data_IF_169877965762
#
_entry.id   IF_169877965762
#
_cell.length_a   1.000
_cell.length_b   1.000
_cell.length_c   1.000
_cell.angle_alpha   90.00
_cell.angle_beta   90.00
_cell.angle_gamma   90.00
#
_symmetry.space_group_name_H-M   'P 1'
#
loop_
_entity.id
_entity.type
_entity.pdbx_description
1 polymer ?
#
# COMPACT_ATOMS: atom_id res chain seq x y z
N UNK A 1 7.76 2.93 -3.26
CA UNK A 1 8.75 3.79 -1.59
C UNK A 1 9.23 5.22 -2.37
N UNK A 2 9.06 4.95 -3.27
CA UNK A 2 9.50 6.18 -4.95
C UNK A 2 8.49 7.25 -4.34
N UNK A 3 7.56 7.13 -5.32
CA UNK A 3 5.93 7.51 -5.17
C UNK A 3 5.86 8.32 -3.92
N UNK A 4 5.80 7.97 -2.84
CA UNK A 4 5.90 8.17 -1.47
C UNK A 4 6.73 9.33 -1.17
N UNK A 5 7.68 9.11 -1.23
CA UNK A 5 8.79 9.88 -0.97
C UNK A 5 8.44 11.19 -1.67
N UNK A 6 8.53 10.81 -3.13
CA UNK A 6 8.38 12.23 -3.87
C UNK A 6 6.81 12.86 -3.23
N UNK A 7 5.83 12.24 -3.10
CA UNK A 7 4.73 13.27 -2.78
C UNK A 7 5.13 13.84 -1.39
N UNK A 8 5.83 13.26 -0.64
CA UNK A 8 5.83 13.77 0.89
C UNK A 8 6.83 15.02 0.64
N UNK A 9 7.64 14.82 -0.14
CA UNK A 9 8.40 15.85 0.05
C UNK A 9 8.39 16.85 -0.94
N UNK A 10 7.75 16.89 -2.16
CA UNK A 10 6.20 17.77 -3.01
C UNK A 10 5.50 18.41 -1.29
N UNK A 11 4.79 17.95 -0.53
CA UNK A 11 3.94 18.20 0.23
C UNK A 11 4.78 19.10 1.29
N UNK A 12 5.61 18.86 1.55
CA UNK A 12 6.17 19.23 2.86
C UNK A 12 7.83 19.34 2.50
N UNK A 13 7.81 20.97 1.70
CA UNK A 13 9.12 21.18 1.29
C UNK A 13 10.67 21.39 2.23
N UNK A 14 9.28 22.59 3.19
CA UNK A 14 10.27 22.85 4.38
C UNK A 14 10.25 22.19 5.65
N UNK A 15 9.79 20.92 5.70
CA UNK A 15 9.70 20.21 6.67
C UNK A 15 11.10 19.62 6.96
N UNK A 16 11.50 19.70 8.23
CA UNK A 16 12.52 18.53 8.74
C UNK A 16 12.72 16.93 8.28
N UNK A 17 14.34 16.97 7.36
CA UNK A 17 14.25 15.48 6.79
C UNK A 17 14.27 14.54 7.83
N UNK A 18 14.58 14.63 8.98
CA UNK A 18 13.95 13.70 10.12
C UNK A 18 12.96 13.05 10.59
N UNK A 19 11.59 14.46 10.11
CA UNK A 19 10.24 13.64 10.28
C UNK A 19 9.78 13.44 9.32
N UNK A 20 10.49 14.00 7.58
CA UNK A 20 10.04 13.53 6.40
C UNK A 20 10.01 12.21 6.46
N UNK A 21 11.37 11.48 6.60
CA UNK A 21 11.72 10.03 6.90
C UNK A 21 11.32 9.04 8.10
N UNK A 22 10.70 10.03 9.02
CA UNK A 22 9.23 9.39 10.13
C UNK A 22 8.09 9.18 9.45
N UNK A 23 8.10 10.13 9.54
CA UNK A 23 6.55 9.89 8.31
C UNK A 23 6.33 8.94 7.22
N UNK A 24 7.52 9.35 6.30
CA UNK A 24 7.77 8.27 5.17
C UNK A 24 7.75 6.70 5.79
N UNK A 25 8.29 6.36 6.64
CA UNK A 25 8.10 5.40 7.57
C UNK A 25 7.13 4.85 7.82
N UNK A 26 6.00 5.91 8.67
CA UNK A 26 5.12 5.57 9.38
C UNK A 26 4.04 4.93 8.41
N UNK A 27 3.54 5.72 7.01
CA UNK A 27 3.05 5.68 5.86
C UNK A 27 3.47 4.30 5.45
N UNK A 28 4.74 4.11 5.48
CA UNK A 28 5.20 2.54 5.18
C UNK A 28 4.62 1.58 5.98
N UNK A 29 4.76 2.17 7.33
CA UNK A 29 4.34 0.80 8.32
C UNK A 29 3.23 0.18 8.01
N UNK A 30 2.03 1.37 8.03
CA UNK A 30 0.84 0.94 7.12
C UNK A 30 0.96 -0.21 5.90
N UNK A 31 1.98 -0.15 5.40
CA UNK A 31 2.55 -0.97 4.34
C UNK A 31 2.22 -2.69 5.02
N UNK A 32 2.45 -2.97 6.10
CA UNK A 32 3.26 -4.33 6.51
C UNK A 32 1.06 -5.10 7.16
N UNK A 33 0.36 -3.87 7.19
CA UNK A 33 -0.72 -4.37 7.59
C UNK A 33 -1.82 -5.04 6.27
N UNK A 34 -1.07 -4.50 4.85
CA UNK A 34 -2.27 -4.90 3.92
C UNK A 34 -3.64 -4.10 3.87
N UNK A 35 -3.77 -2.81 4.75
CA UNK A 35 -4.88 -2.31 5.12
C UNK A 35 -5.60 -2.10 3.52
N UNK A 36 -4.57 -1.74 3.24
CA UNK A 36 -5.94 -0.63 1.29
C UNK A 36 -6.38 -2.15 0.82
N UNK A 37 -5.46 -2.78 0.66
CA UNK A 37 -6.08 -3.92 0.16
C UNK A 37 -7.55 -4.53 0.24
N UNK A 38 -7.42 -4.66 1.68
CA UNK A 38 -8.55 -5.20 2.36
C UNK A 38 -9.65 -4.25 2.30
N UNK A 39 -9.48 -2.75 2.80
CA UNK A 39 -10.58 -1.86 2.35
C UNK A 39 -11.33 -1.79 1.37
N UNK A 40 -10.61 -2.40 0.33
CA UNK A 40 -10.90 -2.19 -0.89
C UNK A 40 -11.61 -4.08 -1.47
N UNK A 41 -11.79 -4.75 -0.09
CA UNK A 41 -12.13 -5.79 -0.08
C UNK A 41 -10.86 -6.77 -1.46
N UNK A 42 -9.88 -6.68 -1.73
CA UNK A 42 -9.43 -7.25 -2.95
C UNK A 42 -8.75 -8.54 -2.53
N UNK A 43 -8.28 -8.77 -1.02
CA UNK A 43 -7.65 -9.54 -0.81
C UNK A 43 -8.32 -11.10 -0.47
N UNK A 44 -9.44 -10.72 -0.73
CA UNK A 44 -10.21 -12.15 -0.98
C UNK A 44 -9.60 -13.13 -2.31
N UNK A 45 -9.51 -12.04 -3.33
CA UNK A 45 -8.60 -12.87 -4.67
C UNK A 45 -7.50 -13.23 -4.33
N UNK A 46 -7.06 -13.38 -3.45
CA UNK A 46 -5.69 -13.96 -3.51
C UNK A 46 -5.56 -15.54 -3.17
N UNK A 47 -5.29 -16.11 -3.84
CA UNK A 47 -5.19 -17.53 -4.22
C UNK A 47 -4.23 -17.91 -3.47
N UNK A 48 -4.14 -18.91 -2.26
CA UNK A 48 -3.19 -19.79 -1.64
C UNK A 48 -3.12 -21.29 -1.93
N UNK A 49 -1.84 -21.52 -2.21
CA UNK A 49 -2.28 -23.22 -2.54
C UNK A 49 -2.60 -23.73 -1.45
N UNK A 50 -2.91 -25.13 -1.49
CA UNK A 50 -4.09 -26.21 -0.87
C UNK A 50 -3.52 -26.29 0.10
N UNK A 51 -2.00 -26.65 0.12
CA UNK A 51 -1.09 -26.91 2.23
C UNK A 51 -1.22 -25.89 2.32
N UNK A 52 -1.27 -24.70 2.22
CA UNK A 52 -1.39 -23.41 3.15
C UNK A 52 -2.95 -22.48 3.28
N UNK A 53 -3.96 -22.77 2.49
CA UNK A 53 -4.79 -21.86 2.61
C UNK A 53 -5.52 -21.63 4.43
N UNK A 54 -5.68 -23.18 4.71
CA UNK A 54 -6.61 -22.84 6.02
C UNK A 54 -5.56 -22.17 6.88
N UNK A 55 -4.15 -22.20 6.80
CA UNK A 55 -3.42 -21.27 7.95
C UNK A 55 -4.03 -20.05 8.06
N UNK A 56 -3.58 -19.13 6.32
CA UNK A 56 -3.56 -18.22 6.07
C UNK A 56 -5.28 -17.46 6.44
N UNK A 57 -5.88 -17.94 6.08
CA UNK A 57 -7.41 -17.93 6.24
C UNK A 57 -8.05 -17.87 7.52
N UNK A 58 -6.86 -18.20 8.93
CA UNK A 58 -7.48 -18.70 10.07
C UNK A 58 -6.15 -17.84 10.91
N UNK A 59 -5.27 -17.30 10.31
CA UNK A 59 -4.21 -16.69 10.87
C UNK A 59 -4.09 -15.44 10.43
N UNK A 60 -4.27 -14.69 11.21
CA UNK A 60 -4.05 -12.87 10.72
C UNK A 60 -2.24 -12.40 10.69
N UNK A 61 -1.72 -13.32 11.76
CA UNK A 61 0.14 -13.08 11.36
C UNK A 61 0.63 -13.66 10.29
N UNK A 62 -0.04 -14.74 9.22
CA UNK A 62 0.38 -14.94 7.92
C UNK A 62 -0.60 -14.48 6.74
N UNK A 63 -1.71 -13.68 6.99
CA UNK A 63 -2.77 -13.35 6.55
C UNK A 63 -2.17 -11.62 5.80
N UNK A 64 -1.72 -10.95 7.26
CA UNK A 64 -1.04 -9.39 6.38
C UNK A 64 -0.01 -9.49 5.51
N UNK A 65 0.95 -10.25 6.31
CA UNK A 65 1.75 -10.48 5.07
C UNK A 65 1.87 -10.61 3.99
N UNK A 66 0.87 -11.65 3.42
CA UNK A 66 0.80 -12.17 2.18
C UNK A 66 0.00 -10.79 1.33
N UNK A 67 -1.09 -10.33 2.12
CA UNK A 67 -1.72 -9.35 1.55
C UNK A 67 -1.01 -7.92 1.23
N UNK A 68 -0.37 -7.70 1.93
CA UNK A 68 0.90 -6.90 2.02
C UNK A 68 1.87 -7.00 0.39
N UNK A 69 2.21 -7.71 0.73
CA UNK A 69 3.57 -8.69 -0.74
C UNK A 69 2.41 -8.40 -2.28
N UNK A 70 0.83 -8.80 -2.37
CA UNK A 70 0.19 -9.00 -3.05
C UNK A 70 0.25 -7.27 -3.78
N UNK A 71 -0.56 -6.32 -2.30
CA UNK A 71 -0.55 -5.21 -2.71
C UNK A 71 0.77 -4.21 -3.14
N UNK A 72 2.11 -5.02 -2.63
CA UNK A 72 3.32 -4.67 -3.47
C UNK A 72 3.28 -5.00 -4.81
N UNK A 73 3.05 -6.19 -5.37
CA UNK A 73 3.23 -7.17 -6.54
C UNK A 73 2.15 -6.32 -7.29
N UNK A 74 1.08 -6.05 -6.82
CA UNK A 74 0.20 -5.19 -7.81
C UNK A 74 0.73 -3.83 -8.23
N UNK A 75 1.84 -3.06 -7.50
CA UNK A 75 2.24 -1.72 -7.78
C UNK A 75 3.60 -2.10 -8.76
N UNK A 76 3.77 -2.90 -8.19
CA UNK A 76 5.25 -3.47 -9.01
C UNK A 76 4.98 -3.74 -10.71
N UNK A 77 3.29 -4.39 -10.79
CA UNK A 77 2.89 -5.11 -11.94
C UNK A 77 2.89 -3.83 -12.87
N UNK A 78 2.04 -2.55 -11.98
CA UNK A 78 1.42 -1.56 -12.79
C UNK A 78 2.36 -0.94 -13.12
N UNK A 79 3.71 -0.16 -12.57
CA UNK A 79 5.11 0.19 -13.24
C UNK A 79 5.84 -0.46 -14.21
N UNK A 80 5.60 -1.94 -14.11
CA UNK A 80 6.06 -2.66 -15.50
C UNK A 80 5.13 -2.32 -16.85
N UNK A 81 3.98 -2.15 -16.47
CA UNK A 81 2.99 -2.19 -17.69
C UNK A 81 2.83 -0.97 -18.49
N UNK A 82 2.52 0.62 -17.47
CA UNK A 82 2.38 1.91 -17.30
C UNK A 82 3.05 3.04 -16.83
N UNK A 83 3.94 2.39 -16.02
CA UNK A 83 5.31 2.95 -15.31
C UNK A 83 4.29 3.70 -14.40
N UNK A 84 5.77 4.79 -13.99
CA UNK A 84 5.60 5.75 -12.76
C UNK A 84 4.42 6.52 -12.50
N UNK A 85 3.56 7.22 -13.62
CA UNK A 85 1.88 7.85 -12.96
C UNK A 85 1.33 6.95 -13.05
N UNK A 86 1.14 5.73 -13.56
CA UNK A 86 0.13 4.85 -12.94
C UNK A 86 0.08 4.39 -11.39
N UNK A 87 1.38 3.81 -11.23
CA UNK A 87 1.49 3.40 -9.92
C UNK A 87 0.98 4.65 -8.74
N UNK A 88 1.28 6.07 -9.16
CA UNK A 88 0.95 7.17 -8.34
C UNK A 88 -0.61 7.12 -8.27
N UNK A 89 -1.26 7.11 -9.58
CA UNK A 89 -2.91 7.24 -9.31
C UNK A 89 -3.52 6.15 -8.66
N UNK A 90 -2.80 4.69 -8.95
CA UNK A 90 -3.34 3.52 -8.20
C UNK A 90 -2.73 3.61 -6.44
N UNK A 91 -1.94 3.87 -5.87
CA UNK A 91 -1.59 4.46 -4.75
C UNK A 91 -2.28 5.59 -3.68
N UNK A 92 -2.56 6.28 -4.74
CA UNK A 92 -2.92 7.80 -4.08
C UNK A 92 -5.02 8.01 -4.31
N UNK A 93 -5.58 7.42 -5.35
CA UNK A 93 -6.55 7.81 -6.19
C UNK A 93 -7.67 6.37 -5.64
N UNK A 94 -6.59 5.41 -5.89
CA UNK A 94 -7.94 3.84 -5.30
C UNK A 94 -7.44 3.45 -4.38
N UNK A 95 -6.44 4.07 -4.06
CA UNK A 95 -6.28 2.92 -2.56
C UNK A 95 -5.95 4.19 -1.49
N UNK A 96 -5.92 5.33 -1.64
CA UNK A 96 -6.23 6.45 -0.74
C UNK A 96 -4.74 6.25 0.67
N UNK A 97 -3.64 6.07 0.05
CA UNK A 97 -2.38 5.80 0.67
C UNK A 97 -2.08 7.16 1.51
N UNK A 98 -2.82 8.42 1.29
CA UNK A 98 -2.95 9.54 1.66
C UNK A 98 -4.42 9.78 1.11
N UNK A 99 -5.43 10.57 2.27
CA UNK A 99 -6.12 10.88 2.06
C UNK A 99 -6.16 12.24 1.12
N UNK A 100 -6.44 12.03 0.16
CA UNK A 100 -6.48 13.36 -0.82
C UNK A 100 -7.91 14.29 -0.91
N UNK A 101 -8.65 13.05 -0.93
CA UNK A 101 -9.98 13.88 -1.27
C UNK A 101 -10.83 13.96 0.60
N UNK A 102 -11.99 14.38 1.09
CA UNK A 102 -12.70 14.49 2.01
C UNK A 102 -12.99 13.60 2.45
N UNK A 103 -13.36 12.74 3.33
CA UNK A 103 -14.42 10.79 3.08
C UNK A 103 -15.97 11.66 2.19
N UNK A 104 -16.50 10.82 1.50
CA UNK A 104 -18.45 11.23 1.32
C UNK A 104 -18.64 10.53 2.62
N UNK A 105 -19.63 11.59 3.33
CA UNK A 105 -19.94 11.24 4.31
C UNK A 105 -21.60 10.71 4.08
#
# INVERSE_FOLDING_TARGET
DLVMAERLLMKHLDAPGRWLQEKHRRVLMNKFCGKYLREKYLHRFIIYSEQVQDAYEHNRRLRNPATTSVQQAIHGLAYAVYGKPDVRRLMFEVFDFEQIQPKVV
#
